data_IF_924369520858
#
_entry.id   IF_924369520858
#
_cell.length_a   1.000
_cell.length_b   1.000
_cell.length_c   1.000
_cell.angle_alpha   90.00
_cell.angle_beta   90.00
_cell.angle_gamma   90.00
#
_symmetry.space_group_name_H-M   'P 1'
#
loop_
_entity.id
_entity.type
_entity.pdbx_description
1 polymer ?
#
# COMPACT_ATOMS: atom_id res chain seq x y z
N UNK A 1 18.92 70.55 16.40
CA UNK A 1 17.79 70.34 15.86
C UNK A 1 17.36 68.94 15.01
N UNK A 2 16.31 68.18 15.88
CA UNK A 2 15.25 67.24 15.15
C UNK A 2 16.15 66.21 14.74
N UNK A 3 16.54 64.92 15.20
CA UNK A 3 15.72 64.13 15.60
C UNK A 3 14.93 63.64 14.31
N UNK A 4 15.48 62.33 13.90
CA UNK A 4 14.32 60.73 13.43
C UNK A 4 15.07 59.42 13.36
N UNK A 5 14.82 59.14 14.56
CA UNK A 5 14.54 57.72 14.91
C UNK A 5 13.72 57.02 13.74
N UNK A 6 14.11 56.02 13.04
CA UNK A 6 13.12 55.07 12.24
C UNK A 6 13.24 53.47 13.11
N UNK A 7 12.27 53.34 13.69
CA UNK A 7 11.87 51.76 14.09
C UNK A 7 11.89 50.73 13.07
N UNK A 8 12.91 49.87 13.55
CA UNK A 8 12.68 48.29 12.35
C UNK A 8 11.70 47.57 12.81
N UNK A 9 11.04 47.61 12.55
CA UNK A 9 9.89 45.97 12.85
C UNK A 9 10.28 45.24 12.53
N UNK A 10 10.80 43.84 13.15
CA UNK A 10 10.87 42.63 12.50
C UNK A 10 9.78 41.91 12.93
N UNK A 11 8.94 41.88 11.92
CA UNK A 11 7.64 41.12 11.28
C UNK A 11 8.49 39.51 11.28
N UNK A 12 8.73 38.96 12.49
CA UNK A 12 8.75 37.29 12.29
C UNK A 12 7.62 36.59 11.72
N UNK A 13 7.62 35.98 10.49
CA UNK A 13 6.59 35.81 10.01
C UNK A 13 6.28 34.12 10.75
N UNK A 14 5.14 34.14 11.21
CA UNK A 14 4.18 33.03 11.85
C UNK A 14 4.35 31.71 10.53
N UNK A 15 5.00 30.60 10.49
CA UNK A 15 4.36 29.90 9.45
C UNK A 15 3.26 28.88 9.78
N UNK A 16 1.98 29.48 9.34
CA UNK A 16 0.83 28.65 9.57
C UNK A 16 0.67 27.48 8.72
N UNK A 17 1.18 26.43 9.86
CA UNK A 17 0.61 24.82 9.51
C UNK A 17 -0.77 24.75 8.74
N UNK A 18 -0.31 24.17 7.83
CA UNK A 18 -1.22 23.61 6.45
C UNK A 18 -1.71 22.28 7.54
N UNK A 19 -2.33 22.26 8.11
CA UNK A 19 -2.92 20.64 9.16
C UNK A 19 -4.63 20.92 8.88
N UNK A 20 -5.44 21.31 8.09
CA UNK A 20 -6.56 21.37 7.93
C UNK A 20 -7.33 21.10 6.78
N UNK A 21 -7.87 20.27 6.55
CA UNK A 21 -8.80 19.94 5.23
C UNK A 21 -9.44 22.10 4.83
N UNK A 22 -10.06 21.58 3.98
CA UNK A 22 -10.84 22.69 3.45
C UNK A 22 -12.44 23.16 4.59
N UNK A 23 -12.36 21.95 5.28
CA UNK A 23 -13.35 22.13 5.89
C UNK A 23 -13.53 22.82 7.71
N UNK A 24 -11.96 22.81 8.10
CA UNK A 24 -11.38 22.94 9.25
C UNK A 24 -11.60 21.21 10.30
N UNK A 25 -12.02 20.19 9.84
CA UNK A 25 -11.54 19.21 10.15
C UNK A 25 -10.35 18.53 10.15
N UNK A 26 -9.61 17.68 11.49
CA UNK A 26 -9.00 17.06 11.62
C UNK A 26 -8.06 15.63 10.55
N UNK A 27 -7.50 15.72 9.73
CA UNK A 27 -6.93 14.58 8.46
C UNK A 27 -7.58 13.75 8.90
N UNK A 28 -7.29 12.97 10.12
CA UNK A 28 -8.00 11.82 10.84
C UNK A 28 -9.55 11.55 10.65
N UNK A 29 -9.87 12.55 10.54
CA UNK A 29 -11.29 12.22 10.04
C UNK A 29 -11.85 11.98 9.33
N UNK A 30 -10.61 12.36 7.83
CA UNK A 30 -10.82 12.19 6.42
C UNK A 30 -10.41 10.65 5.89
N UNK A 31 -9.68 9.90 6.73
CA UNK A 31 -9.50 8.39 6.60
C UNK A 31 -10.23 7.80 6.96
N UNK A 32 -10.47 6.86 5.95
CA UNK A 32 -11.21 5.50 6.03
C UNK A 32 -10.52 4.02 6.23
N UNK A 33 -11.10 3.34 7.29
CA UNK A 33 -10.31 2.09 7.27
C UNK A 33 -11.59 0.76 7.00
N UNK A 34 -10.43 -0.09 5.60
CA UNK A 34 -11.43 -1.42 5.26
C UNK A 34 -10.43 -2.32 5.37
N UNK A 35 -10.92 -3.33 6.02
CA UNK A 35 -10.24 -4.30 5.76
C UNK A 35 -11.16 -5.93 4.83
N UNK A 36 -10.51 -5.83 4.63
CA UNK A 36 -10.14 -7.09 3.69
C UNK A 36 -10.60 -8.56 4.66
N UNK A 37 -11.09 -9.33 4.01
CA UNK A 37 -11.93 -10.50 4.76
C UNK A 37 -12.34 -11.39 3.73
N UNK A 38 -12.11 -12.82 4.03
CA UNK A 38 -13.03 -13.96 3.31
C UNK A 38 -14.02 -14.54 4.33
N UNK A 39 -15.39 -15.01 3.44
CA UNK A 39 -16.45 -15.15 4.29
C UNK A 39 -15.92 -16.36 4.77
N UNK A 40 -15.08 -17.43 4.20
CA UNK A 40 -15.37 -18.64 5.27
C UNK A 40 -14.17 -18.40 6.29
N UNK A 41 -13.48 -17.30 6.20
CA UNK A 41 -12.72 -16.73 7.71
C UNK A 41 -12.84 -15.89 8.34
N UNK A 42 -14.43 -15.71 9.17
CA UNK A 42 -15.08 -15.25 9.75
C UNK A 42 -14.31 -15.30 11.08
N UNK A 43 -13.78 -16.03 11.63
CA UNK A 43 -13.04 -16.09 12.94
C UNK A 43 -12.22 -15.20 12.72
N UNK A 44 -11.32 -14.54 11.75
CA UNK A 44 -10.16 -13.70 11.71
C UNK A 44 -11.29 -11.97 11.14
N UNK A 45 -11.98 -12.27 10.93
CA UNK A 45 -13.44 -10.90 10.67
C UNK A 45 -13.53 -10.60 12.12
N UNK A 46 -14.05 -11.42 13.15
CA UNK A 46 -14.23 -11.19 14.93
C UNK A 46 -13.13 -10.36 14.94
N UNK A 47 -11.48 -11.34 15.28
CA UNK A 47 -10.46 -11.02 15.36
C UNK A 47 -10.44 -9.55 15.47
N UNK A 48 -10.10 -8.89 14.53
CA UNK A 48 -9.49 -7.82 14.03
C UNK A 48 -10.96 -6.87 14.26
N UNK A 49 -12.03 -6.95 14.31
CA UNK A 49 -13.42 -6.57 14.82
C UNK A 49 -12.93 -6.28 16.24
N UNK A 50 -13.03 -7.05 16.43
CA UNK A 50 -13.10 -7.17 18.33
C UNK A 50 -11.73 -6.13 18.34
N UNK A 51 -10.37 -6.18 18.14
CA UNK A 51 -8.90 -5.06 18.40
C UNK A 51 -9.59 -3.92 18.05
N UNK A 52 -9.94 -3.27 16.65
CA UNK A 52 -10.58 -2.36 16.03
C UNK A 52 -11.58 -1.57 17.02
N UNK A 53 -12.37 -2.74 17.67
CA UNK A 53 -13.44 -1.98 19.03
C UNK A 53 -12.69 -1.57 20.20
N UNK A 54 -11.43 -2.30 20.59
CA UNK A 54 -11.03 -1.80 21.70
C UNK A 54 -10.16 -0.93 21.55
N UNK A 55 -9.68 -0.01 20.39
CA UNK A 55 -9.15 0.72 20.19
C UNK A 55 -9.95 2.08 19.78
N UNK A 56 -11.35 1.39 20.06
CA UNK A 56 -12.05 2.58 19.44
C UNK A 56 -11.79 3.46 17.67
N UNK A 57 -11.53 1.73 17.04
CA UNK A 57 -11.37 2.18 15.66
C UNK A 57 -12.63 1.96 14.92
N UNK A 58 -13.27 3.18 14.00
CA UNK A 58 -13.72 2.07 13.01
C UNK A 58 -13.12 1.84 11.77
N UNK A 59 -13.60 0.12 11.44
CA UNK A 59 -13.34 -0.61 10.30
C UNK A 59 -14.33 -1.07 9.79
N UNK A 60 -14.69 -0.73 8.06
CA UNK A 60 -15.23 -1.53 7.35
C UNK A 60 -14.88 -2.49 6.86
N UNK A 61 -15.82 -3.89 7.03
CA UNK A 61 -15.33 -5.12 5.90
C UNK A 61 -15.77 -4.90 4.97
N UNK A 62 -14.38 -5.26 4.41
CA UNK A 62 -14.76 -5.69 2.43
C UNK A 62 -14.96 -6.78 2.13
N UNK A 63 -15.71 -7.94 1.21
CA UNK A 63 -15.74 -9.21 1.35
C UNK A 63 -14.48 -9.45 0.34
N UNK A 64 -13.69 -10.51 0.61
CA UNK A 64 -12.36 -11.11 -0.43
C UNK A 64 -13.21 -11.61 -1.26
N UNK A 65 -12.16 -11.66 -2.26
CA UNK A 65 -12.84 -12.75 -3.55
C UNK A 65 -11.91 -14.42 -3.47
N UNK A 66 -13.13 -15.17 -3.06
CA UNK A 66 -12.42 -16.63 -3.38
C UNK A 66 -12.32 -16.99 -4.58
N UNK A 67 -11.31 -16.96 -5.35
CA UNK A 67 -10.97 -17.60 -6.22
C UNK A 67 -10.45 -19.30 -6.70
N UNK A 68 -10.72 -19.99 -5.17
CA UNK A 68 -10.58 -21.11 -5.14
C UNK A 68 -10.81 -22.00 -6.42
N UNK A 69 -12.37 -21.69 -7.11
CA UNK A 69 -12.85 -22.16 -8.28
C UNK A 69 -13.13 -21.41 -9.66
N UNK A 70 -12.19 -20.62 -9.34
CA UNK A 70 -11.98 -19.54 -10.86
C UNK A 70 -10.87 -20.49 -11.81
N UNK A 71 -11.46 -20.79 -12.92
CA UNK A 71 -10.38 -21.03 -14.29
C UNK A 71 -9.62 -19.90 -14.43
N UNK A 72 -8.08 -19.89 -14.25
CA UNK A 72 -7.58 -18.87 -14.83
C UNK A 72 -7.18 -18.52 -16.12
N UNK A 73 -7.26 -19.69 -16.90
CA UNK A 73 -7.73 -19.55 -18.22
C UNK A 73 -8.67 -18.89 -19.02
N UNK A 74 -9.61 -18.57 -18.14
CA UNK A 74 -10.88 -17.29 -18.29
C UNK A 74 -10.85 -16.22 -17.58
N UNK A 75 -9.93 -16.06 -16.53
CA UNK A 75 -9.81 -15.15 -16.08
C UNK A 75 -9.82 -13.54 -16.48
N UNK A 76 -10.76 -13.22 -16.32
CA UNK A 76 -10.85 -11.45 -17.30
C UNK A 76 -9.43 -10.98 -15.86
N UNK A 77 -8.82 -9.73 -17.34
CA UNK A 77 -7.65 -9.10 -17.04
C UNK A 77 -6.43 -9.46 -16.58
N UNK A 78 -6.31 -11.55 -16.91
CA UNK A 78 -5.20 -11.92 -16.29
C UNK A 78 -4.25 -12.21 -17.32
N UNK A 79 -3.36 -11.15 -17.89
CA UNK A 79 -1.94 -11.42 -18.58
C UNK A 79 -1.19 -12.80 -19.05
N UNK A 80 -1.75 -13.99 -18.88
CA UNK A 80 -1.18 -15.29 -18.10
C UNK A 80 0.42 -15.03 -19.08
N UNK A 81 0.67 -14.85 -20.53
CA UNK A 81 2.01 -14.84 -21.08
C UNK A 81 2.66 -13.23 -20.28
N UNK A 82 2.43 -12.52 -19.95
CA UNK A 82 3.47 -11.45 -19.13
C UNK A 82 3.75 -11.78 -17.66
N UNK A 83 2.60 -11.80 -17.02
CA UNK A 83 2.71 -12.26 -15.64
C UNK A 83 4.12 -13.77 -15.82
N UNK A 84 3.94 -14.96 -16.16
CA UNK A 84 4.88 -15.87 -16.39
C UNK A 84 6.26 -15.47 -16.59
N UNK A 85 6.56 -14.46 -18.18
CA UNK A 85 7.58 -13.38 -18.23
C UNK A 85 8.57 -12.82 -17.16
N UNK A 86 7.07 -12.29 -16.30
CA UNK A 86 7.85 -10.90 -15.40
C UNK A 86 7.91 -11.99 -13.63
N UNK A 87 7.02 -13.19 -13.91
CA UNK A 87 7.13 -13.56 -12.16
C UNK A 87 8.26 -15.28 -12.23
N UNK A 88 8.02 -16.20 -13.49
CA UNK A 88 8.86 -17.21 -14.16
C UNK A 88 8.18 -18.51 -13.46
N UNK A 89 6.65 -17.85 -13.00
CA UNK A 89 5.64 -19.04 -12.79
C UNK A 89 4.47 -18.74 -12.91
N UNK A 90 3.29 -19.29 -13.50
CA UNK A 90 1.86 -19.06 -13.57
C UNK A 90 1.27 -18.19 -11.88
N UNK A 91 0.41 -17.46 -12.35
CA UNK A 91 -0.55 -17.04 -11.10
C UNK A 91 -1.27 -18.12 -10.75
N UNK A 92 -1.46 -18.28 -8.97
CA UNK A 92 -1.97 -19.01 -8.31
C UNK A 92 -3.70 -18.09 -8.28
N UNK A 93 -4.77 -18.97 -8.29
CA UNK A 93 -5.62 -18.83 -7.88
C UNK A 93 -5.92 -17.92 -6.71
N UNK A 94 -5.34 -17.71 -5.77
CA UNK A 94 -5.36 -17.21 -4.30
C UNK A 94 -4.82 -15.54 -4.51
N UNK A 95 -3.92 -15.99 -5.41
CA UNK A 95 -3.50 -14.69 -5.95
C UNK A 95 -4.04 -13.57 -6.72
N UNK A 96 -5.00 -14.02 -7.40
CA UNK A 96 -6.09 -13.52 -8.56
C UNK A 96 -7.18 -13.24 -7.55
N UNK A 97 -7.65 -13.69 -6.50
CA UNK A 97 -8.52 -13.68 -5.91
C UNK A 97 -8.20 -12.16 -4.61
N UNK A 98 -6.99 -12.36 -4.48
CA UNK A 98 -6.21 -11.52 -3.57
C UNK A 98 -6.39 -10.08 -4.09
N UNK A 99 -5.15 -10.06 -5.42
CA UNK A 99 -5.65 -8.84 -6.59
C UNK A 99 -7.12 -8.51 -6.35
N UNK A 100 -8.13 -9.07 -6.72
CA UNK A 100 -9.81 -8.49 -7.06
C UNK A 100 -10.12 -7.88 -5.95
N UNK A 101 -9.87 -8.30 -4.68
CA UNK A 101 -10.22 -8.13 -3.13
C UNK A 101 -9.66 -6.81 -2.96
N UNK A 102 -8.51 -6.49 -3.25
CA UNK A 102 -7.93 -4.87 -3.03
C UNK A 102 -8.46 -3.83 -4.26
N UNK A 103 -8.83 -4.76 -5.84
CA UNK A 103 -10.08 -3.83 -6.56
C UNK A 103 -11.04 -3.46 -6.02
N UNK A 104 -11.46 -4.34 -5.20
CA UNK A 104 -12.87 -4.28 -5.00
C UNK A 104 -12.57 -2.74 -3.10
N UNK A 105 -11.90 -3.15 -2.87
CA UNK A 105 -11.64 -2.22 -1.58
C UNK A 105 -11.32 -0.59 -2.07
N UNK A 106 -10.74 -0.81 -3.17
CA UNK A 106 -10.63 0.22 -3.96
C UNK A 106 -11.53 1.10 -4.63
N UNK A 107 -13.04 0.75 -4.81
CA UNK A 107 -14.39 0.60 -5.04
C UNK A 107 -15.22 1.30 -4.40
N UNK A 108 -15.29 0.61 -2.80
CA UNK A 108 -15.88 0.83 -2.08
C UNK A 108 -15.09 1.96 -1.46
N UNK A 109 -14.10 2.34 -1.14
CA UNK A 109 -13.52 3.26 -0.80
C UNK A 109 -13.82 4.77 -1.18
N UNK A 110 -13.98 4.33 -3.23
CA UNK A 110 -14.24 5.52 -3.56
C UNK A 110 -16.19 5.94 -3.56
N UNK A 111 -16.76 5.33 -2.99
CA UNK A 111 -18.34 5.27 -3.14
C UNK A 111 -18.29 6.09 -1.97
N UNK A 112 -17.22 6.21 -0.73
CA UNK A 112 -17.44 6.86 0.23
C UNK A 112 -17.09 8.42 0.15
N UNK A 113 -17.14 9.35 1.67
CA UNK A 113 -16.85 10.37 1.13
C UNK A 113 -15.27 10.95 1.76
N UNK A 114 -14.63 9.89 2.11
CA UNK A 114 -13.18 9.90 2.73
C UNK A 114 -12.69 10.30 1.81
N UNK A 115 -11.14 11.25 2.27
CA UNK A 115 -10.19 11.78 1.26
C UNK A 115 -9.08 10.87 1.10
N UNK A 116 -9.18 9.63 1.68
CA UNK A 116 -8.04 8.69 1.89
C UNK A 116 -8.19 7.65 2.82
N UNK A 117 -8.26 6.01 2.53
CA UNK A 117 -8.30 4.82 3.51
C UNK A 117 -7.06 4.11 3.04
N UNK A 118 -7.21 3.47 4.57
CA UNK A 118 -6.68 2.69 4.83
C UNK A 118 -6.82 1.35 4.41
N UNK A 119 -6.23 0.86 3.54
CA UNK A 119 -6.59 -0.42 2.83
C UNK A 119 -6.17 -1.75 3.34
N UNK A 120 -6.83 -2.43 4.64
CA UNK A 120 -5.90 -3.63 4.79
C UNK A 120 -6.41 -5.15 4.71
N UNK A 121 -5.54 -6.18 5.32
CA UNK A 121 -5.79 -7.89 4.71
C UNK A 121 -6.27 -8.04 6.90
N UNK A 122 -6.83 -9.14 6.84
CA UNK A 122 -7.66 -9.95 7.95
C UNK A 122 -6.54 -10.46 8.94
N UNK A 123 -5.34 -10.09 8.22
CA UNK A 123 -3.94 -10.70 9.30
C UNK A 123 -3.05 -9.72 10.07
N UNK A 124 -3.46 -8.77 9.75
CA UNK A 124 -2.57 -8.06 10.65
C UNK A 124 -2.97 -7.55 12.31
N UNK A 125 -2.38 -7.05 13.10
CA UNK A 125 -2.12 -6.23 14.14
C UNK A 125 -2.66 -5.11 14.36
N UNK A 126 -3.86 -4.68 15.22
CA UNK A 126 -3.66 -2.75 14.84
C UNK A 126 -3.42 -2.42 15.91
N UNK A 127 -2.94 -0.74 15.71
CA UNK A 127 -2.20 -0.20 16.54
C UNK A 127 -3.13 0.72 16.81
N UNK A 128 -3.34 1.62 18.06
CA UNK A 128 -4.11 2.40 18.63
C UNK A 128 -3.49 3.95 17.67
N UNK A 129 -2.53 3.95 17.45
CA UNK A 129 -2.28 5.64 16.54
C UNK A 129 -2.20 5.03 14.92
N UNK A 130 -2.99 3.82 14.74
CA UNK A 130 -2.61 3.76 13.23
C UNK A 130 -3.10 4.94 12.32
N UNK A 131 -4.45 5.85 13.10
CA UNK A 131 -5.31 6.33 11.80
C UNK A 131 -4.21 7.59 12.25
N UNK A 132 -4.06 8.21 13.57
CA UNK A 132 -3.10 9.50 13.61
C UNK A 132 -1.56 9.27 12.72
N UNK A 133 -1.26 8.19 12.95
CA UNK A 133 0.27 7.69 12.12
C UNK A 133 -0.38 7.77 10.41
N UNK A 134 -1.35 7.45 10.02
CA UNK A 134 -1.69 7.55 8.36
C UNK A 134 -1.85 8.90 8.03
N UNK A 135 -2.44 10.24 9.11
CA UNK A 135 -2.73 11.26 8.83
C UNK A 135 -1.41 12.31 9.07
N UNK A 136 -0.61 12.12 9.84
CA UNK A 136 0.83 12.74 9.86
C UNK A 136 1.66 12.46 8.59
N UNK A 137 1.69 11.01 7.94
CA UNK A 137 2.53 10.54 6.87
C UNK A 137 1.96 11.33 5.52
N UNK A 138 0.18 11.08 5.51
CA UNK A 138 -0.23 12.15 4.35
C UNK A 138 0.18 13.64 4.23
N UNK A 139 0.22 13.95 5.56
CA UNK A 139 0.49 15.66 5.89
C UNK A 139 1.84 15.86 5.36
N UNK A 140 3.27 14.80 5.60
CA UNK A 140 4.88 15.20 5.26
C UNK A 140 4.37 14.27 3.66
N UNK A 141 3.75 14.09 2.97
CA UNK A 141 3.66 13.51 1.61
C UNK A 141 2.65 13.98 0.87
N UNK A 142 2.47 15.22 0.54
CA UNK A 142 1.40 15.64 -0.13
C UNK A 142 0.84 15.07 -1.36
N UNK A 143 2.26 14.83 -1.98
CA UNK A 143 2.08 14.48 -3.58
C UNK A 143 2.37 12.67 -3.50
N UNK A 144 2.03 12.06 -2.26
CA UNK A 144 1.53 10.87 -2.46
C UNK A 144 0.24 9.87 -3.07
N UNK A 145 0.16 9.23 -3.49
CA UNK A 145 -0.94 8.60 -4.26
C UNK A 145 -1.14 7.48 -3.32
N UNK A 146 -0.40 6.64 -3.20
CA UNK A 146 0.01 5.41 -2.04
C UNK A 146 1.25 5.40 -1.44
N UNK A 147 1.18 5.09 0.12
CA UNK A 147 2.01 5.08 0.99
C UNK A 147 2.11 3.29 1.60
N UNK A 148 2.92 2.45 1.22
CA UNK A 148 2.52 1.09 2.01
C UNK A 148 3.47 1.28 3.40
N UNK A 149 2.14 1.30 4.37
CA UNK A 149 2.36 1.04 6.01
C UNK A 149 3.08 -0.35 6.65
N UNK A 150 3.00 -1.63 5.79
CA UNK A 150 3.27 -2.77 5.85
C UNK A 150 4.48 -3.36 5.11
N UNK A 151 5.70 -3.76 5.19
CA UNK A 151 6.61 -4.39 4.12
C UNK A 151 7.02 -5.72 4.58
N UNK A 152 6.71 -6.64 3.48
CA UNK A 152 7.95 -7.50 4.53
C UNK A 152 9.22 -7.16 4.34
N UNK A 153 10.05 -6.34 3.26
CA UNK A 153 11.39 -5.78 4.22
C UNK A 153 11.50 -4.78 3.22
N UNK A 154 12.52 -3.74 3.67
CA UNK A 154 12.82 -2.81 3.39
C UNK A 154 14.17 -2.24 2.83
N UNK A 155 14.93 -2.25 1.55
CA UNK A 155 16.27 -2.65 1.73
C UNK A 155 16.59 -1.18 0.44
N UNK A 156 17.69 -0.61 1.28
CA UNK A 156 18.51 0.41 0.83
C UNK A 156 17.19 1.50 1.00
N UNK A 157 16.56 2.17 2.02
CA UNK A 157 15.35 2.87 1.81
C UNK A 157 15.50 4.51 2.07
N UNK A 158 15.53 5.00 0.91
CA UNK A 158 16.28 6.16 1.23
C UNK A 158 14.81 7.47 1.70
N UNK A 159 15.17 7.83 2.55
CA UNK A 159 14.22 8.78 3.17
C UNK A 159 14.17 9.90 2.29
N UNK A 160 12.49 10.50 2.37
CA UNK A 160 12.12 11.61 1.46
C UNK A 160 11.61 12.68 2.39
N UNK A 161 10.66 11.86 3.79
CA UNK A 161 10.21 12.93 4.80
C UNK A 161 9.95 12.31 5.85
N UNK A 162 10.17 12.88 6.92
CA UNK A 162 9.65 12.53 8.31
C UNK A 162 8.55 12.98 8.71
N UNK A 163 7.73 12.48 9.35
CA UNK A 163 6.25 13.10 9.80
C UNK A 163 6.57 12.86 11.55
N UNK A 164 5.40 14.23 11.82
CA UNK A 164 5.26 14.77 13.32
C UNK A 164 5.53 13.45 14.48
N UNK A 165 4.98 12.50 13.87
CA UNK A 165 5.24 10.66 14.65
C UNK A 165 6.31 10.69 14.65
N UNK A 166 7.18 10.74 13.99
CA UNK A 166 8.91 10.32 13.79
C UNK A 166 8.68 8.93 12.49
N UNK A 167 7.63 8.77 12.40
CA UNK A 167 7.97 8.14 10.91
C UNK A 167 8.69 8.30 9.86
N UNK A 168 9.65 7.69 9.47
CA UNK A 168 10.77 7.97 8.31
C UNK A 168 10.09 7.32 6.81
N UNK A 169 9.39 7.97 5.84
CA UNK A 169 8.92 7.75 4.55
C UNK A 169 10.07 8.25 3.39
N UNK A 170 9.81 6.79 2.67
CA UNK A 170 10.60 7.38 1.50
C UNK A 170 9.98 5.97 0.08
N UNK A 171 11.57 6.17 -0.15
CA UNK A 171 11.30 4.97 -1.73
C UNK A 171 12.59 3.70 -1.14
N UNK A 172 12.36 2.68 -1.53
CA UNK A 172 13.14 1.70 -1.26
C UNK A 172 14.18 1.46 -3.26
N UNK A 173 15.48 1.39 -2.78
CA UNK A 173 16.26 1.57 -4.09
C UNK A 173 16.24 -0.39 -4.85
N UNK A 174 15.85 -1.05 -3.58
CA UNK A 174 16.10 -2.91 -3.53
C UNK A 174 14.74 -3.16 -3.51
N UNK A 175 13.89 -4.10 -4.30
CA UNK A 175 13.15 -4.87 -3.87
C UNK A 175 12.51 -5.75 -4.74
N UNK A 176 11.62 -6.67 -4.61
CA UNK A 176 9.85 -6.45 -4.51
C UNK A 176 10.33 -6.28 -2.59
N UNK A 177 9.68 -5.04 -2.16
CA UNK A 177 9.23 -4.84 -1.06
C UNK A 177 8.19 -6.14 -0.50
N UNK A 178 7.68 -6.52 -1.10
CA UNK A 178 6.63 -7.24 -1.10
C UNK A 178 5.28 -6.79 0.08
N UNK A 179 3.84 -7.60 0.52
CA UNK A 179 3.16 -7.22 0.88
C UNK A 179 2.10 -5.98 0.45
N UNK A 180 0.76 -6.23 0.65
CA UNK A 180 0.16 -5.58 0.33
C UNK A 180 -0.98 -5.15 1.69
N UNK A 181 -1.03 -5.99 2.85
CA UNK A 181 -1.23 -6.54 3.62
C UNK A 181 -1.72 -5.23 4.76
N UNK A 182 -1.07 -4.18 4.59
CA UNK A 182 -1.51 -2.52 4.68
C UNK A 182 -0.92 -1.46 3.96
N UNK A 183 -1.86 -0.26 3.40
CA UNK A 183 -1.57 0.46 2.91
C UNK A 183 -2.47 1.73 3.03
N UNK A 184 -1.80 2.42 2.64
CA UNK A 184 -2.51 4.13 2.99
C UNK A 184 -2.68 4.87 1.24
N UNK A 185 -4.19 4.76 0.89
CA UNK A 185 -3.84 5.76 -0.64
C UNK A 185 -5.18 6.46 -0.69
N UNK A 186 -4.73 7.77 -0.95
CA UNK A 186 -5.30 8.94 -1.78
C UNK A 186 -6.74 8.11 -2.44
N UNK A 187 -8.05 9.39 -2.52
CA UNK A 187 -8.63 9.12 -3.63
C UNK A 187 -7.77 9.69 -5.42
N UNK A 188 -7.36 9.95 -5.59
CA UNK A 188 -6.73 10.26 -6.08
C UNK A 188 -5.93 9.16 -6.96
N UNK A 189 -5.05 8.70 -5.76
CA UNK A 189 -4.27 7.08 -5.78
C UNK A 189 -5.71 6.27 -5.72
N UNK A 190 -6.17 6.02 -5.84
CA UNK A 190 -7.44 4.86 -6.06
C UNK A 190 -7.81 5.06 -7.22
N UNK A 191 -8.17 6.01 -7.54
CA UNK A 191 -8.53 6.16 -9.19
C UNK A 191 -7.27 5.80 -10.06
N UNK A 192 -5.93 6.02 -9.90
CA UNK A 192 -5.00 5.79 -10.75
C UNK A 192 -4.82 4.39 -10.37
N UNK A 193 -4.84 3.32 -9.22
CA UNK A 193 -4.50 2.62 -8.85
C UNK A 193 -5.63 1.86 -9.73
N UNK A 194 -6.93 2.07 -9.93
CA UNK A 194 -8.22 1.21 -10.39
C UNK A 194 -8.01 0.76 -12.32
N UNK A 195 -7.18 2.01 -12.72
CA UNK A 195 -6.84 2.36 -13.93
C UNK A 195 -5.64 1.69 -14.19
N UNK A 196 -4.71 2.04 -14.20
CA UNK A 196 -3.58 1.47 -14.18
C UNK A 196 -2.62 0.14 -13.86
N UNK A 197 -3.72 -0.36 -12.99
CA UNK A 197 -3.38 -2.30 -12.62
C UNK A 197 -5.04 -3.13 -12.76
N UNK A 198 -5.54 -2.54 -13.83
CA UNK A 198 -6.99 -3.44 -14.23
C UNK A 198 -6.17 -4.28 -15.12
N UNK A 199 -5.01 -4.04 -15.39
CA UNK A 199 -4.67 -5.28 -16.91
C UNK A 199 -3.30 -6.11 -15.11
N UNK A 200 -3.67 -7.74 -14.73
CA UNK A 200 -2.87 -8.79 -13.90
C UNK A 200 -1.95 -9.04 -14.87
N UNK A 201 -0.93 -8.66 -14.36
CA UNK A 201 0.62 -9.24 -14.93
C UNK A 201 1.69 -9.47 -13.68
N UNK A 202 1.52 -8.93 -12.89
CA UNK A 202 2.11 -9.07 -11.26
C UNK A 202 1.16 -9.56 -10.48
N UNK A 203 1.74 -10.12 -9.24
CA UNK A 203 0.98 -9.91 -7.93
C UNK A 203 0.64 -8.61 -7.39
N UNK A 204 -0.69 -8.48 -6.36
CA UNK A 204 -0.81 -7.32 -6.30
C UNK A 204 -0.06 -6.48 -5.83
N UNK A 205 0.89 -6.87 -4.59
CA UNK A 205 1.82 -6.41 -3.69
C UNK A 205 2.79 -5.66 -4.70
N UNK A 206 3.11 -6.39 -5.51
CA UNK A 206 4.71 -6.34 -6.77
C UNK A 206 3.58 -5.07 -7.23
N UNK A 207 2.61 -5.31 -8.18
CA UNK A 207 1.63 -4.35 -9.44
C UNK A 207 2.01 -2.88 -8.73
N UNK A 208 1.66 -2.88 -7.21
CA UNK A 208 1.48 -1.32 -6.42
C UNK A 208 2.55 -0.55 -5.73
N UNK A 209 3.93 -1.28 -5.90
CA UNK A 209 4.98 -1.10 -5.63
C UNK A 209 5.39 -0.54 -6.91
N UNK A 210 4.69 -0.23 -8.18
CA UNK A 210 6.04 0.03 -9.56
C UNK A 210 5.21 1.58 -10.04
N UNK A 211 5.52 2.14 -9.14
CA UNK A 211 5.53 3.82 -9.35
C UNK A 211 6.16 4.20 -10.89
N UNK A 212 7.58 3.73 -10.87
CA UNK A 212 7.67 3.68 -12.00
C UNK A 212 7.08 3.49 -13.43
N UNK A 213 6.76 2.88 -13.50
CA UNK A 213 5.90 1.37 -14.08
C UNK A 213 4.34 2.49 -14.70
N UNK A 214 3.39 2.59 -13.15
CA UNK A 214 2.09 3.42 -13.65
C UNK A 214 2.14 4.87 -13.10
N UNK A 215 3.14 5.47 -13.34
CA UNK A 215 3.14 6.97 -12.52
C UNK A 215 2.46 7.23 -11.37
N UNK A 216 2.51 6.29 -10.73
CA UNK A 216 1.80 6.67 -9.19
C UNK A 216 3.34 7.08 -8.34
N UNK A 217 2.66 8.11 -7.74
CA UNK A 217 3.71 8.65 -6.71
C UNK A 217 3.74 7.58 -5.38
N UNK A 218 4.43 6.10 -5.34
CA UNK A 218 4.36 5.08 -4.39
C UNK A 218 5.43 5.75 -3.28
N UNK A 219 5.17 5.67 -1.90
CA UNK A 219 6.23 5.58 -1.11
C UNK A 219 6.33 3.84 -0.08
N UNK A 220 7.19 4.17 1.02
CA UNK A 220 6.98 2.93 2.07
C UNK A 220 7.13 3.74 2.92
N UNK A 221 6.72 3.67 4.33
CA UNK A 221 7.86 3.30 5.95
C UNK A 221 8.71 2.87 5.80
N UNK A 222 9.79 2.98 6.44
CA UNK A 222 11.14 2.67 6.67
C UNK A 222 10.78 1.22 7.92
N UNK A 223 10.04 1.69 8.91
CA UNK A 223 10.04 0.97 9.50
C UNK A 223 8.26 0.78 10.12
N UNK A 224 7.78 -0.17 9.77
CA UNK A 224 6.17 -0.60 9.38
C UNK A 224 5.38 -0.17 10.76
N UNK A 225 3.91 0.61 10.29
CA UNK A 225 3.84 0.92 11.29
C UNK A 225 2.92 -0.01 12.25
N UNK A 226 2.50 -1.29 11.58
CA UNK A 226 1.86 -2.36 11.74
C UNK A 226 2.32 -3.42 11.74
N UNK A 227 1.58 -4.73 12.30
CA UNK A 227 2.65 -5.83 12.19
C UNK A 227 1.72 -6.85 11.45
N UNK A 228 2.14 -8.22 11.12
CA UNK A 228 1.12 -9.28 10.63
C UNK A 228 0.92 -9.56 12.19
N UNK A 229 -0.04 -10.16 12.28
CA UNK A 229 -0.62 -11.30 13.22
C UNK A 229 -0.04 -13.03 13.43
N UNK A 230 0.02 -13.38 14.51
CA UNK A 230 0.91 -14.48 14.62
C UNK A 230 0.36 -15.72 13.84
N UNK A 231 -1.51 -15.50 13.59
CA UNK A 231 -1.64 -16.47 12.99
C UNK A 231 -1.81 -16.67 11.33
N UNK A 232 -0.93 -14.94 11.01
CA UNK A 232 -0.10 -15.25 9.32
C UNK A 232 0.08 -16.00 9.20
N UNK A 233 1.17 -17.01 9.92
CA UNK A 233 2.31 -17.66 9.69
C UNK A 233 1.63 -18.90 8.75
N UNK A 234 0.48 -19.94 9.86
CA UNK A 234 0.13 -21.12 8.58
C UNK A 234 -0.28 -21.02 7.66
N UNK A 235 -0.51 -19.85 6.92
CA UNK A 235 -1.11 -19.63 5.72
C UNK A 235 0.12 -19.63 4.83
N UNK A 236 1.12 -19.01 5.18
CA UNK A 236 2.62 -18.38 4.51
C UNK A 236 3.44 -20.16 3.97
N UNK A 237 3.31 -20.84 4.97
CA UNK A 237 4.51 -21.70 4.92
C UNK A 237 3.73 -23.09 3.68
N UNK A 238 1.76 -23.21 3.77
CA UNK A 238 1.32 -24.03 2.82
C UNK A 238 1.70 -23.34 1.39
N UNK A 239 1.72 -22.02 1.43
CA UNK A 239 1.97 -21.58 -0.05
C UNK A 239 3.24 -21.61 -0.68
N UNK A 240 4.65 -22.03 0.23
CA UNK A 240 5.85 -21.96 -0.53
C UNK A 240 6.02 -23.28 -0.86
N UNK A 241 5.45 -23.87 -0.66
CA UNK A 241 6.04 -25.53 -1.44
C UNK A 241 5.13 -25.09 -2.72
N UNK A 242 3.60 -24.83 -2.84
CA UNK A 242 3.26 -24.51 -4.09
C UNK A 242 3.93 -23.92 -4.73
N UNK A 243 4.12 -22.58 -4.41
CA UNK A 243 5.52 -21.76 -5.28
C UNK A 243 6.24 -22.24 -5.81
N UNK A 244 7.03 -23.18 -4.99
CA UNK A 244 8.48 -23.86 -5.60
C UNK A 244 8.08 -24.83 -6.52
N UNK A 245 7.08 -25.67 -6.68
CA UNK A 245 6.57 -27.00 -7.58
C UNK A 245 6.16 -25.98 -9.09
N UNK A 246 5.54 -25.13 -9.19
CA UNK A 246 5.35 -24.11 -10.56
C UNK A 246 6.19 -23.35 -11.32
N UNK A 247 7.75 -22.72 -10.62
CA UNK A 247 8.56 -22.20 -11.14
C UNK A 247 9.08 -22.66 -12.76
N UNK A 248 9.33 -21.79 -12.93
CA UNK A 248 10.14 -21.67 -14.57
C UNK A 248 11.36 -22.61 -13.77
N UNK A 249 12.19 -23.15 -14.94
CA UNK A 249 13.55 -24.38 -14.85
C UNK A 249 14.75 -23.70 -16.01
N UNK A 250 16.07 -23.31 -15.58
CA UNK A 250 16.76 -23.23 -16.78
C UNK A 250 16.43 -22.22 -17.88
N UNK A 251 16.90 -22.57 -18.78
CA UNK A 251 16.69 -21.41 -19.63
C UNK A 251 15.38 -20.81 -20.08
N UNK A 252 14.17 -21.38 -19.54
CA UNK A 252 12.90 -20.82 -19.57
C UNK A 252 12.84 -19.40 -18.66
N UNK A 253 14.11 -19.31 -17.30
CA UNK A 253 13.89 -18.18 -16.95
C UNK A 253 14.50 -16.71 -17.44
N UNK A 254 15.62 -16.94 -18.15
CA UNK A 254 15.75 -15.99 -19.03
C UNK A 254 15.00 -14.32 -19.20
N UNK A 255 13.70 -14.67 -19.74
CA UNK A 255 13.28 -13.40 -19.62
C UNK A 255 12.74 -12.82 -18.46
N UNK A 256 12.78 -13.87 -17.42
CA UNK A 256 11.91 -13.56 -16.03
C UNK A 256 13.43 -12.21 -15.26
N UNK A 257 14.62 -12.96 -15.53
CA UNK A 257 15.72 -12.29 -15.39
C UNK A 257 16.15 -11.35 -15.69
N UNK A 258 16.10 -11.45 -17.12
CA UNK A 258 15.73 -9.82 -18.23
C UNK A 258 14.91 -8.75 -17.35
N UNK A 259 13.84 -9.25 -17.08
CA UNK A 259 12.61 -8.49 -16.60
C UNK A 259 13.04 -8.05 -15.75
N UNK A 260 13.70 -8.60 -14.98
CA UNK A 260 14.26 -7.93 -13.14
C UNK A 260 15.02 -7.54 -13.06
N UNK A 261 16.16 -7.19 -14.00
CA UNK A 261 17.03 -6.18 -14.19
C UNK A 261 16.37 -5.18 -14.30
N UNK A 262 15.59 -4.80 -15.25
CA UNK A 262 15.04 -3.76 -16.22
C UNK A 262 14.40 -3.10 -15.22
N UNK A 263 13.28 -3.94 -14.28
CA UNK A 263 12.57 -3.36 -13.06
C UNK A 263 13.63 -2.68 -11.91
N UNK A 264 15.05 -3.31 -11.68
CA UNK A 264 15.64 -2.73 -10.95
C UNK A 264 16.38 -1.78 -11.18
N UNK A 265 16.97 -1.33 -12.28
CA UNK A 265 17.36 -0.29 -12.83
C UNK A 265 16.05 1.25 -12.71
N UNK A 266 14.65 0.48 -13.44
CA UNK A 266 13.73 1.57 -13.56
C UNK A 266 13.41 2.37 -11.92
N UNK A 267 13.47 1.38 -11.11
CA UNK A 267 13.40 1.37 -9.64
C UNK A 267 14.20 1.83 -9.08
N UNK A 268 15.54 2.00 -9.08
CA UNK A 268 16.86 2.90 -8.61
C UNK A 268 16.19 4.34 -9.06
N UNK A 269 16.53 3.97 -10.81
CA UNK A 269 16.16 5.85 -11.11
C UNK A 269 14.80 6.66 -10.22
N UNK A 270 13.44 5.75 -10.17
CA UNK A 270 12.25 6.17 -9.75
C UNK A 270 12.62 6.30 -8.08
N UNK A 271 13.17 5.78 -7.13
CA UNK A 271 13.63 6.02 -6.07
C UNK A 271 14.90 7.36 -5.72
N UNK A 272 15.30 7.19 -6.69
CA UNK A 272 16.63 8.59 -6.70
C UNK A 272 16.11 9.79 -7.24
N UNK A 273 15.17 10.03 -8.20
CA UNK A 273 14.26 11.32 -8.81
C UNK A 273 13.26 11.45 -8.57
#
# INVERSE_FOLDING_TARGET
MQDRQSAQDTQLGESTELTATACGQPLSDSIAAYVINLDRSFDRWQHIQGEAEKLGMAVERVAGVDASKVSLAEAAFYRHRAFVRANGRPMLPAEYGCYLAHMSALRTFLSSSADAAIIMEDDVSLQADLVERAAAILAATPAADVVKLLNHRTVLHRSIARTSRGDDVGRCLFGPQGSAACYLVTRKGALKVLEKLEQIELPYDIALERGWATGLSVYSVKDNVLHLSERSHESQIADRAKYRSIKLRGLRKIPTHIFRIIELTRRIKYALG
#
